data_IF_923386696262
#
_entry.id   IF_923386696262
#
_cell.length_a   1.000
_cell.length_b   1.000
_cell.length_c   1.000
_cell.angle_alpha   90.00
_cell.angle_beta   90.00
_cell.angle_gamma   90.00
#
_symmetry.space_group_name_H-M   'P 1'
#
loop_
_entity.id
_entity.type
_entity.pdbx_description
1 polymer ?
#
# COMPACT_ATOMS: atom_id res chain seq x y z
N UNK A 1 11.31 -5.60 0.46
CA UNK A 1 11.81 -4.71 -0.73
C UNK A 1 12.85 -3.98 -0.38
N UNK A 2 14.07 -4.32 -1.61
CA UNK A 2 15.16 -3.35 -1.09
C UNK A 2 15.43 -2.19 -1.69
N UNK A 3 15.12 -1.28 -0.82
CA UNK A 3 14.83 0.50 -0.85
C UNK A 3 16.07 0.98 -1.56
N UNK A 4 17.28 0.58 -1.80
CA UNK A 4 18.10 0.51 -2.90
C UNK A 4 17.98 0.64 -4.10
N UNK A 5 17.54 -0.60 -4.28
CA UNK A 5 16.94 -0.98 -5.99
C UNK A 5 15.70 -0.09 -6.65
N UNK A 6 15.14 0.28 -5.78
CA UNK A 6 13.53 0.74 -5.41
C UNK A 6 13.79 2.50 -5.73
N UNK A 7 14.18 2.75 -5.57
CA UNK A 7 14.96 3.83 -5.68
C UNK A 7 15.41 4.71 -6.79
N UNK A 8 16.54 3.92 -6.93
CA UNK A 8 17.18 3.92 -8.44
C UNK A 8 16.65 3.49 -9.64
N UNK A 9 15.24 2.90 -9.47
CA UNK A 9 14.34 2.52 -10.31
C UNK A 9 13.34 3.38 -10.69
N UNK A 10 13.25 4.12 -9.40
CA UNK A 10 12.20 5.39 -9.43
C UNK A 10 12.81 6.54 -10.05
N UNK A 11 14.00 7.00 -9.80
CA UNK A 11 15.01 7.86 -9.95
C UNK A 11 15.38 8.19 -11.73
N UNK A 12 15.07 6.80 -12.38
CA UNK A 12 15.33 6.23 -13.93
C UNK A 12 14.30 6.23 -14.48
N UNK A 13 12.79 7.06 -13.77
CA UNK A 13 11.68 6.38 -14.90
C UNK A 13 10.59 5.42 -14.76
N UNK A 14 10.90 5.20 -13.36
CA UNK A 14 10.23 3.66 -13.41
C UNK A 14 8.74 4.36 -13.07
N UNK A 15 7.33 3.72 -13.47
CA UNK A 15 6.43 4.04 -13.31
C UNK A 15 5.50 3.69 -11.95
N UNK A 16 5.41 4.33 -10.94
CA UNK A 16 5.04 3.60 -9.48
C UNK A 16 3.63 3.82 -9.13
N UNK A 17 2.88 4.09 -10.49
CA UNK A 17 1.65 4.19 -10.74
C UNK A 17 1.49 2.92 -11.86
N UNK A 18 2.28 2.20 -11.76
CA UNK A 18 1.63 0.98 -13.35
C UNK A 18 1.38 0.08 -12.32
N UNK A 19 -0.09 -0.68 -12.84
CA UNK A 19 -0.57 -2.09 -12.29
C UNK A 19 -0.40 -3.18 -12.39
N UNK A 20 -0.39 -3.92 -12.05
CA UNK A 20 -0.33 -5.52 -12.57
C UNK A 20 -1.88 -5.70 -13.12
N UNK A 21 -1.69 -7.26 -13.64
CA UNK A 21 -3.22 -7.79 -13.37
C UNK A 21 -4.17 -7.69 -12.34
N UNK A 22 -3.84 -7.62 -11.41
CA UNK A 22 -4.25 -7.70 -10.43
C UNK A 22 -4.80 -6.11 -9.91
N UNK A 23 -4.56 -4.96 -10.59
CA UNK A 23 -4.94 -3.32 -9.93
C UNK A 23 -4.04 -3.04 -9.21
N UNK A 24 -3.08 -3.90 -8.62
CA UNK A 24 -2.01 -3.82 -7.76
C UNK A 24 -0.70 -2.63 -8.22
N UNK A 25 -0.59 -1.29 -7.19
CA UNK A 25 0.94 -0.62 -8.10
C UNK A 25 1.61 -1.31 -7.01
N UNK A 26 2.94 -0.95 -7.39
CA UNK A 26 4.06 -0.90 -6.07
C UNK A 26 3.80 -0.82 -4.68
N UNK A 27 2.63 0.00 -4.81
CA UNK A 27 2.80 0.24 -3.07
C UNK A 27 1.96 -0.32 -2.47
N UNK A 28 1.18 -1.23 -2.95
CA UNK A 28 0.55 -2.80 -2.58
C UNK A 28 1.66 -3.53 -2.04
N UNK A 29 2.61 -4.24 -2.96
CA UNK A 29 3.54 -4.99 -2.12
C UNK A 29 4.82 -4.30 -1.16
N UNK A 30 4.91 -2.93 -1.54
CA UNK A 30 5.65 -1.94 -0.61
C UNK A 30 4.50 -2.12 1.21
N UNK A 31 3.29 -2.64 0.72
CA UNK A 31 2.45 -2.98 2.14
C UNK A 31 2.83 -4.29 3.07
N UNK A 32 2.98 -5.32 1.67
CA UNK A 32 3.70 -6.62 2.03
C UNK A 32 5.44 -6.57 3.01
N UNK A 33 5.99 -5.45 2.56
CA UNK A 33 7.50 -5.70 3.09
C UNK A 33 7.36 -5.21 4.97
N UNK A 34 8.39 -5.15 5.24
CA UNK A 34 8.96 -4.80 6.83
C UNK A 34 9.84 -3.46 6.46
N UNK A 35 10.17 -2.83 4.88
CA UNK A 35 10.80 -2.16 5.01
C UNK A 35 9.89 -0.44 4.58
N UNK A 36 10.07 0.40 5.86
CA UNK A 36 9.53 1.39 5.14
C UNK A 36 9.78 2.50 4.60
N UNK A 37 11.54 2.37 4.32
CA UNK A 37 11.62 3.35 3.24
C UNK A 37 11.25 3.04 2.18
N UNK A 38 11.38 1.68 1.50
CA UNK A 38 10.14 1.78 0.31
C UNK A 38 9.19 2.32 0.22
N UNK A 39 8.41 2.26 1.37
CA UNK A 39 7.22 2.47 1.49
C UNK A 39 7.02 4.29 1.28
N UNK A 40 8.21 4.77 1.78
CA UNK A 40 8.63 6.48 1.61
C UNK A 40 8.80 6.85 0.15
N UNK A 41 9.52 6.65 0.32
CA UNK A 41 9.88 6.77 -1.42
C UNK A 41 9.00 6.61 -2.43
N UNK A 42 8.40 5.62 -2.15
CA UNK A 42 7.14 5.79 -3.08
C UNK A 42 5.72 6.72 -2.79
N UNK A 43 5.14 7.35 -1.70
CA UNK A 43 4.32 8.17 -1.43
C UNK A 43 4.65 9.52 -1.77
N UNK A 44 6.21 9.74 -1.74
CA UNK A 44 6.95 10.87 -2.01
C UNK A 44 6.90 11.14 -3.96
N UNK A 45 6.12 10.08 -4.59
CA UNK A 45 5.86 10.28 -5.66
C UNK A 45 4.25 10.35 -6.17
N UNK A 46 3.62 10.80 -4.98
CA UNK A 46 2.18 11.36 -5.53
C UNK A 46 1.21 10.11 -6.05
N UNK A 47 1.98 8.47 -5.27
CA UNK A 47 1.15 8.02 -5.42
C UNK A 47 -0.28 7.41 -4.97
N UNK A 48 -1.47 7.22 -5.73
CA UNK A 48 -2.92 7.09 -5.14
C UNK A 48 -3.40 6.22 -3.79
N UNK A 49 -2.95 6.59 -2.46
CA UNK A 49 -3.05 6.00 -1.56
C UNK A 49 -4.47 4.62 -1.56
N UNK A 50 -5.32 5.01 -1.87
CA UNK A 50 -6.55 5.01 -1.44
C UNK A 50 -7.00 4.14 -2.82
N UNK A 51 -5.74 3.84 -3.87
CA UNK A 51 -6.23 2.69 -4.89
C UNK A 51 -6.55 1.34 -4.39
N UNK A 52 -7.96 1.12 -5.55
CA UNK A 52 -8.12 -0.73 -5.03
C UNK A 52 -8.17 -1.27 -5.97
N UNK A 53 -7.20 -2.34 -5.58
CA UNK A 53 -7.01 -3.79 -6.35
C UNK A 53 -8.41 -4.37 -7.14
N UNK A 54 -7.90 -5.17 -8.40
CA UNK A 54 -9.16 -6.13 -8.37
C UNK A 54 -10.52 -6.58 -7.17
N UNK A 55 -9.44 -6.81 -5.98
CA UNK A 55 -10.26 -6.78 -4.91
C UNK A 55 -10.86 -5.91 -3.94
N UNK A 56 -10.92 -4.74 -4.80
CA UNK A 56 -11.58 -3.65 -3.90
C UNK A 56 -10.82 -2.89 -2.94
N UNK A 57 -9.90 -4.04 -2.43
CA UNK A 57 -9.10 -3.75 -1.02
C UNK A 57 -7.73 -2.73 -1.44
N UNK A 58 -7.41 -1.75 -0.96
CA UNK A 58 -6.51 -0.49 -0.75
C UNK A 58 -5.26 -1.07 -0.08
N UNK A 59 -4.17 -0.56 -0.39
CA UNK A 59 -2.68 -0.65 0.57
C UNK A 59 -2.88 -0.91 1.78
N UNK A 60 -4.04 -0.35 2.39
CA UNK A 60 -3.83 -0.49 3.79
C UNK A 60 -4.57 -1.60 4.41
N UNK A 61 -5.46 -2.57 3.62
CA UNK A 61 -5.78 -3.61 3.79
C UNK A 61 -4.35 -4.59 3.98
N UNK A 62 -3.87 -4.31 2.97
CA UNK A 62 -2.67 -5.15 3.17
C UNK A 62 -1.39 -5.10 4.09
N UNK A 63 -1.17 -4.09 4.74
CA UNK A 63 -0.81 -3.21 5.78
C UNK A 63 -1.57 -4.07 6.93
N UNK A 64 -2.86 -4.06 7.18
CA UNK A 64 -3.29 -4.96 8.11
C UNK A 64 -3.11 -6.27 8.08
N UNK A 65 -2.74 -6.76 6.96
CA UNK A 65 -2.63 -8.34 6.83
C UNK A 65 -1.16 -8.79 7.41
N UNK A 66 -0.11 -7.67 7.80
CA UNK A 66 0.97 -7.69 8.23
C UNK A 66 1.15 -7.17 9.87
N UNK A 67 -0.45 -6.62 10.20
CA UNK A 67 -0.07 -6.17 11.74
C UNK A 67 1.23 -5.30 12.22
N UNK A 68 1.47 -4.58 10.35
CA UNK A 68 2.73 -3.70 11.08
C UNK A 68 1.86 -1.96 11.61
N UNK A 69 1.88 -2.06 12.84
CA UNK A 69 1.43 -0.81 13.52
C UNK A 69 2.15 0.58 12.70
N UNK A 70 3.31 0.85 12.54
CA UNK A 70 4.22 1.64 12.29
C UNK A 70 3.95 2.13 10.82
N UNK A 71 3.29 1.09 9.84
CA UNK A 71 2.71 1.69 8.85
C UNK A 71 1.29 1.08 8.60
N UNK A 72 1.03 0.96 9.37
CA UNK A 72 -0.45 1.63 9.26
C UNK A 72 -1.14 2.81 9.88
N UNK A 73 -0.47 3.29 10.46
CA UNK A 73 -0.20 4.85 11.30
C UNK A 73 0.34 5.53 10.21
N UNK A 74 1.60 4.98 9.56
CA UNK A 74 2.13 6.35 8.58
C UNK A 74 1.49 6.53 7.26
N UNK A 75 0.37 5.11 6.98
CA UNK A 75 -0.73 5.39 5.85
C UNK A 75 -1.95 6.04 5.45
N UNK A 76 -2.07 5.85 7.32
CA UNK A 76 -3.29 6.71 8.09
C UNK A 76 -2.97 8.69 7.52
N UNK A 77 -1.67 8.78 8.22
CA UNK A 77 -1.39 10.28 8.74
C UNK A 77 -1.23 10.86 6.78
N UNK A 78 -1.21 10.01 5.96
CA UNK A 78 -0.97 10.11 4.98
C UNK A 78 -2.08 10.56 4.31
N UNK A 79 -3.04 10.15 4.51
CA UNK A 79 -4.62 9.59 3.82
C UNK A 79 -5.26 8.43 3.81
N UNK A 80 -4.73 7.28 3.89
CA UNK A 80 -5.65 6.12 3.47
C UNK A 80 -7.18 6.32 4.50
N UNK A 81 -7.93 5.57 3.87
CA UNK A 81 -9.26 5.94 4.37
C UNK A 81 -9.61 5.01 5.27
N UNK A 82 -9.49 5.19 6.32
CA UNK A 82 -9.91 3.84 7.39
C UNK A 82 -11.03 2.69 7.29
N UNK A 83 -12.19 3.61 6.53
CA UNK A 83 -13.23 2.94 6.42
C UNK A 83 -13.54 2.56 4.79
N UNK A 84 -12.59 2.54 3.46
CA UNK A 84 -13.05 2.02 2.82
C UNK A 84 -12.96 0.88 2.59
N UNK A 85 -13.95 0.07 1.93
CA UNK A 85 -14.83 -1.01 1.89
C UNK A 85 -14.11 -1.95 0.43
N UNK A 86 -14.18 -3.20 0.82
CA UNK A 86 -13.62 -4.24 -0.24
C UNK A 86 -14.58 -4.50 -0.81
N UNK A 87 -15.46 -5.20 -1.99
CA UNK A 87 -16.33 -6.10 -2.32
C UNK A 87 -17.63 -6.56 -1.71
N UNK A 88 -16.76 -7.07 -0.80
CA UNK A 88 -16.97 -8.43 0.46
C UNK A 88 -17.76 -7.19 1.63
N UNK A 89 -18.35 -6.05 1.37
CA UNK A 89 -18.14 -4.63 2.32
C UNK A 89 -17.47 -4.96 4.23
N UNK A 90 -16.28 -5.48 3.86
CA UNK A 90 -15.29 -5.54 5.14
C UNK A 90 -14.65 -4.28 4.68
N UNK A 91 -14.15 -3.61 5.93
CA UNK A 91 -12.97 -2.58 5.89
C UNK A 91 -12.33 -3.08 6.54
N UNK A 92 -10.86 -2.20 6.44
CA UNK A 92 -9.47 -2.45 7.08
C UNK A 92 -9.66 -3.37 8.20
N UNK A 93 -10.33 -2.33 9.26
CA UNK A 93 -10.46 -2.79 10.62
C UNK A 93 -11.37 -4.38 11.17
N UNK A 94 -11.75 -4.46 10.04
CA UNK A 94 -12.95 -6.03 9.99
C UNK A 94 -11.90 -6.76 9.51
N UNK A 95 -11.00 -6.96 8.22
CA UNK A 95 -9.87 -7.35 7.79
C UNK A 95 -8.84 -7.78 9.28
N UNK A 96 -8.51 -6.69 9.65
CA UNK A 96 -7.77 -6.76 10.89
C UNK A 96 -7.88 -7.94 11.68
N UNK A 97 -9.28 -7.82 12.29
CA UNK A 97 -9.95 -8.69 13.24
C UNK A 97 -9.95 -9.99 12.76
N UNK A 98 -9.91 -10.40 11.82
CA UNK A 98 -9.76 -11.65 11.41
C UNK A 98 -8.92 -12.77 11.36
N UNK A 99 -7.44 -11.99 11.57
CA UNK A 99 -6.53 -12.49 11.43
C UNK A 99 -5.55 -12.55 12.50
#
# INVERSE_FOLDING_TARGET
>A
GNEVIVKYLVDHGANVHKENIEGMTPLFYACKSRNELVIKCLLDHMVEINKKNIYGETPLFFACRRGNETLIKYLIEHGADINKENWRKETPVFYASKN
#
